data_IF_711623582975
#
_entry.id   IF_711623582975
#
_cell.length_a   1.000
_cell.length_b   1.000
_cell.length_c   1.000
_cell.angle_alpha   90.00
_cell.angle_beta   90.00
_cell.angle_gamma   90.00
#
_symmetry.space_group_name_H-M   'P 1'
#
loop_
_entity.id
_entity.type
_entity.pdbx_description
1 polymer ?
#
# COMPACT_ATOMS: atom_id res chain seq x y z
N UNK A 1 17.24 -13.41 -14.19
CA UNK A 1 16.91 -14.12 -13.58
C UNK A 1 15.57 -14.43 -13.82
N UNK A 2 15.12 -15.97 -13.71
CA UNK A 2 13.74 -15.92 -13.72
C UNK A 2 12.74 -16.12 -12.41
N UNK A 3 12.01 -15.58 -11.83
CA UNK A 3 11.71 -14.81 -10.42
C UNK A 3 9.80 -15.61 -10.76
N UNK A 4 9.64 -16.44 -10.14
CA UNK A 4 8.26 -16.88 -9.60
C UNK A 4 8.04 -16.37 -8.29
N UNK A 5 6.99 -15.26 -8.43
CA UNK A 5 6.17 -14.69 -7.45
C UNK A 5 5.09 -15.08 -7.24
N UNK A 6 4.99 -15.15 -5.60
CA UNK A 6 3.57 -16.24 -5.23
C UNK A 6 3.03 -14.60 -4.17
N UNK A 7 1.86 -14.07 -5.23
CA UNK A 7 0.60 -13.17 -4.45
C UNK A 7 -0.45 -13.36 -4.43
N UNK A 8 -1.14 -14.26 -3.18
CA UNK A 8 -2.72 -14.58 -3.95
C UNK A 8 -3.31 -12.92 -4.19
N UNK A 9 -3.39 -12.12 -3.82
CA UNK A 9 -4.26 -10.68 -3.98
C UNK A 9 -3.67 -10.18 -4.81
N UNK A 10 -2.79 -10.37 -6.16
CA UNK A 10 -2.42 -9.62 -6.62
C UNK A 10 -2.90 -8.94 -7.89
N UNK A 11 -2.70 -7.81 -8.49
CA UNK A 11 -3.81 -7.09 -9.49
C UNK A 11 -3.02 -6.77 -10.57
N UNK A 12 -3.78 -6.10 -11.32
CA UNK A 12 -3.31 -5.31 -12.68
C UNK A 12 -4.27 -3.82 -12.73
N UNK A 13 -3.21 -3.59 -13.66
CA UNK A 13 -4.24 -1.52 -14.03
C UNK A 13 -5.74 -2.33 -13.81
N UNK A 14 -5.97 -3.57 -15.31
CA UNK A 14 -7.08 -2.94 -15.16
C UNK A 14 -8.41 -4.46 -14.54
N UNK A 15 -7.73 -4.99 -13.38
CA UNK A 15 -8.36 -5.75 -12.24
C UNK A 15 -8.37 -4.53 -11.17
N UNK A 16 -7.54 -3.70 -10.79
CA UNK A 16 -7.34 -3.51 -9.25
C UNK A 16 -6.41 -3.64 -8.82
N UNK A 17 -6.46 -3.54 -7.25
CA UNK A 17 -5.19 -3.43 -6.37
C UNK A 17 -5.28 -5.13 -6.32
N UNK A 18 -4.34 -5.56 -5.87
CA UNK A 18 -3.14 -5.35 -5.36
C UNK A 18 -1.78 -4.83 -6.30
N UNK A 19 -1.23 -3.65 -6.51
CA UNK A 19 -0.76 -3.16 -7.94
C UNK A 19 1.01 -3.37 -7.32
N UNK A 20 1.43 -3.26 -5.61
CA UNK A 20 3.12 -3.97 -5.82
C UNK A 20 3.56 -4.78 -6.40
N UNK A 21 2.73 -5.98 -6.62
CA UNK A 21 3.70 -7.28 -6.85
C UNK A 21 3.86 -6.97 -8.85
N UNK A 22 2.82 -6.28 -9.40
CA UNK A 22 2.86 -5.82 -10.82
C UNK A 22 3.95 -5.07 -11.14
N UNK A 23 4.03 -4.25 -10.40
CA UNK A 23 4.71 -2.78 -10.58
C UNK A 23 5.94 -3.13 -10.27
N UNK A 24 6.92 -3.74 -9.53
CA UNK A 24 7.67 -4.56 -9.34
C UNK A 24 8.09 -5.00 -10.32
N UNK A 25 7.52 -6.68 -10.55
CA UNK A 25 7.66 -7.11 -11.95
C UNK A 25 7.50 -6.67 -13.08
N UNK A 26 7.19 -5.75 -13.32
CA UNK A 26 6.80 -4.80 -14.43
C UNK A 26 8.15 -3.91 -14.67
N UNK A 27 8.82 -3.32 -13.51
CA UNK A 27 10.47 -3.17 -13.53
C UNK A 27 11.64 -3.85 -13.64
N UNK A 28 11.04 -5.24 -13.17
CA UNK A 28 12.07 -6.33 -12.93
C UNK A 28 12.11 -7.06 -14.62
N UNK A 29 11.26 -6.98 -15.29
CA UNK A 29 11.07 -7.50 -16.81
C UNK A 29 11.69 -6.21 -17.91
N UNK A 30 11.52 -5.11 -17.19
CA UNK A 30 12.16 -3.89 -18.15
C UNK A 30 13.64 -4.25 -18.21
N UNK A 31 14.00 -4.68 -16.95
CA UNK A 31 15.94 -5.17 -16.43
C UNK A 31 16.11 -6.21 -17.24
N UNK A 32 15.33 -7.08 -18.25
CA UNK A 32 15.57 -8.00 -18.95
C UNK A 32 15.21 -9.93 -17.99
N UNK A 33 14.09 -9.61 -16.87
CA UNK A 33 14.34 -10.97 -16.42
C UNK A 33 13.03 -11.25 -16.26
N UNK A 34 12.57 -12.81 -16.18
CA UNK A 34 11.88 -13.37 -16.74
C UNK A 34 10.72 -13.95 -15.09
N UNK A 35 9.54 -13.02 -15.23
CA UNK A 35 8.65 -12.79 -14.02
C UNK A 35 7.21 -13.36 -14.25
N UNK A 36 6.62 -14.14 -13.19
CA UNK A 36 5.92 -15.50 -13.85
C UNK A 36 4.96 -15.32 -12.14
N UNK A 37 4.19 -14.33 -11.92
CA UNK A 37 3.22 -14.32 -10.81
C UNK A 37 1.63 -15.06 -10.87
N UNK A 38 1.80 -15.81 -9.52
CA UNK A 38 0.63 -16.67 -9.11
C UNK A 38 0.24 -16.13 -8.18
N UNK A 39 -1.72 -15.68 -8.29
CA UNK A 39 -2.35 -15.21 -7.49
C UNK A 39 -3.69 -16.34 -8.24
N UNK A 40 -4.53 -15.38 -6.84
CA UNK A 40 -5.74 -16.52 -6.90
C UNK A 40 -7.14 -15.87 -7.43
N UNK A 41 -7.61 -16.44 -8.28
CA UNK A 41 -8.83 -15.88 -9.22
C UNK A 41 -9.65 -15.05 -8.28
N UNK A 42 -9.99 -15.20 -7.14
CA UNK A 42 -10.82 -14.32 -6.29
C UNK A 42 -10.60 -13.30 -5.29
N UNK A 43 -10.62 -12.19 -5.16
CA UNK A 43 -9.53 -11.29 -4.33
C UNK A 43 -10.60 -10.07 -3.61
N UNK A 44 -10.92 -9.87 -2.47
CA UNK A 44 -11.86 -9.18 -1.88
C UNK A 44 -11.01 -7.45 -1.82
N UNK A 45 -9.72 -7.37 -2.53
CA UNK A 45 -9.46 -6.11 -2.83
C UNK A 45 -9.74 -5.34 -4.47
N UNK A 46 -9.67 -6.59 -5.36
CA UNK A 46 -9.82 -6.17 -6.53
C UNK A 46 -10.91 -5.66 -6.98
N UNK A 47 -10.72 -5.25 -7.97
CA UNK A 47 -12.16 -3.95 -8.42
C UNK A 47 -13.21 -4.97 -9.23
N UNK A 48 -12.05 -5.77 -10.09
CA UNK A 48 -12.84 -6.61 -10.88
C UNK A 48 -12.23 -8.14 -10.95
N UNK A 49 -12.60 -9.40 -11.30
CA UNK A 49 -12.27 -10.92 -11.16
C UNK A 49 -11.45 -10.86 -12.21
N UNK A 50 -10.49 -11.45 -12.65
CA UNK A 50 -9.90 -12.00 -13.97
C UNK A 50 -11.28 -14.01 -14.04
N UNK A 51 -11.67 -13.51 -15.13
CA UNK A 51 -12.54 -14.79 -15.72
C UNK A 51 -11.67 -16.44 -15.98
N UNK A 52 -11.62 -16.46 -14.66
CA UNK A 52 -11.27 -17.95 -15.30
C UNK A 52 -12.14 -19.15 -14.61
N UNK A 53 -12.01 -19.95 -15.32
CA UNK A 53 -12.78 -21.86 -15.11
C UNK A 53 -12.31 -22.49 -14.40
N UNK A 54 -12.86 -23.67 -14.46
CA UNK A 54 -12.22 -24.78 -13.17
C UNK A 54 -10.61 -25.30 -13.49
N UNK A 55 -9.78 -24.85 -14.49
CA UNK A 55 -8.54 -24.90 -14.56
C UNK A 55 -8.08 -23.59 -14.40
N UNK A 56 -7.10 -23.26 -14.00
CA UNK A 56 -5.91 -22.59 -13.87
C UNK A 56 -5.49 -21.73 -15.18
N UNK A 57 -5.94 -20.70 -15.21
CA UNK A 57 -5.40 -19.74 -16.51
C UNK A 57 -4.19 -18.87 -16.61
N UNK A 58 -3.31 -19.17 -17.55
CA UNK A 58 -2.36 -18.46 -17.89
C UNK A 58 -2.67 -17.32 -18.89
N UNK A 59 -1.75 -16.12 -18.29
CA UNK A 59 -1.92 -14.55 -19.02
C UNK A 59 -0.50 -14.09 -18.89
N UNK A 60 -0.70 -13.29 -20.14
CA UNK A 60 0.51 -12.36 -19.88
C UNK A 60 0.11 -10.94 -19.90
N UNK A 61 0.47 -9.90 -18.74
CA UNK A 61 0.27 -8.64 -18.77
C UNK A 61 1.16 -7.40 -18.83
N UNK A 62 1.79 -6.77 -19.78
CA UNK A 62 3.14 -5.76 -20.07
C UNK A 62 4.34 -6.64 -19.72
N UNK A 63 4.26 -8.02 -20.40
CA UNK A 63 5.62 -8.91 -20.45
C UNK A 63 5.65 -9.85 -19.06
N UNK A 64 4.97 -9.56 -18.18
CA UNK A 64 4.56 -10.53 -17.06
C UNK A 64 3.75 -11.61 -16.95
N UNK A 65 4.27 -12.86 -16.72
CA UNK A 65 3.13 -14.15 -17.04
C UNK A 65 2.28 -14.35 -15.94
N UNK A 66 1.62 -14.45 -15.61
CA UNK A 66 0.36 -14.63 -14.47
C UNK A 66 -0.40 -15.77 -15.03
N UNK A 67 -0.21 -16.32 -13.80
CA UNK A 67 -1.21 -17.71 -13.14
C UNK A 67 -1.95 -17.54 -12.31
N UNK A 68 -3.65 -17.42 -12.52
CA UNK A 68 -4.51 -17.40 -11.96
C UNK A 68 -5.03 -19.06 -11.63
N UNK A 69 -4.96 -19.07 -10.71
CA UNK A 69 -6.00 -20.07 -9.68
C UNK A 69 -7.12 -20.00 -9.51
N UNK A 70 -8.09 -21.10 -9.69
CA UNK A 70 -9.42 -20.88 -9.24
C UNK A 70 -9.47 -21.15 -7.89
N UNK A 71 -10.43 -20.15 -7.16
CA UNK A 71 -10.62 -19.97 -5.98
C UNK A 71 -11.64 -19.52 -6.17
N UNK A 72 -12.27 -20.27 -4.48
CA UNK A 72 -14.12 -20.04 -4.08
C UNK A 72 -14.55 -18.41 -3.68
N UNK A 73 -14.74 -17.93 -4.27
CA UNK A 73 -15.46 -16.69 -3.72
C UNK A 73 -15.96 -16.55 -2.05
N UNK A 74 -15.84 -15.27 -1.67
CA UNK A 74 -15.86 -15.25 -0.22
C UNK A 74 -16.47 -13.85 0.28
N UNK A 75 -17.00 -13.54 1.36
CA UNK A 75 -17.35 -12.18 1.40
C UNK A 75 -16.75 -11.63 2.94
N UNK A 76 -16.44 -10.76 3.34
CA UNK A 76 -15.69 -10.76 4.88
C UNK A 76 -14.63 -11.62 5.39
N UNK A 77 -14.02 -11.58 6.72
CA UNK A 77 -13.02 -12.01 7.10
C UNK A 77 -12.74 -13.22 7.50
N UNK A 78 -14.42 -14.16 7.47
CA UNK A 78 -14.08 -15.38 8.03
C UNK A 78 -14.26 -16.61 7.32
N UNK A 79 -14.33 -17.67 7.69
CA UNK A 79 -14.08 -19.28 7.34
C UNK A 79 -14.14 -18.95 5.71
N UNK A 80 -14.80 -18.35 4.95
CA UNK A 80 -14.41 -18.29 3.38
C UNK A 80 -13.76 -17.54 2.93
N UNK A 81 -12.83 -16.70 3.31
CA UNK A 81 -11.40 -16.41 3.25
C UNK A 81 -10.47 -17.01 3.60
N UNK A 82 -10.31 -17.84 4.46
CA UNK A 82 -9.77 -18.81 5.08
C UNK A 82 -10.01 -20.45 3.53
N UNK A 83 -10.89 -20.35 3.85
CA UNK A 83 -10.84 -21.59 2.41
C UNK A 83 -10.28 -21.34 1.28
N UNK A 84 -10.43 -19.69 0.84
CA UNK A 84 -10.07 -19.24 -0.25
C UNK A 84 -8.48 -19.63 0.03
N UNK A 85 -7.77 -19.04 1.08
CA UNK A 85 -6.79 -18.93 0.84
C UNK A 85 -5.96 -20.42 1.07
N UNK A 86 -6.61 -21.85 1.59
CA UNK A 86 -5.86 -23.17 1.65
C UNK A 86 -6.57 -23.56 0.05
N UNK A 87 -7.39 -23.66 -0.87
CA UNK A 87 -8.07 -23.48 -1.93
C UNK A 87 -6.70 -23.16 -3.28
N UNK A 88 -5.97 -22.25 -2.87
CA UNK A 88 -5.28 -21.51 -3.31
C UNK A 88 -3.60 -22.21 -2.92
N UNK A 89 -3.29 -22.33 -2.04
CA UNK A 89 -2.14 -22.84 -1.62
C UNK A 89 -2.17 -24.45 -1.82
N UNK A 90 -2.75 -25.34 -2.00
CA UNK A 90 -2.99 -26.43 -2.47
C UNK A 90 -2.86 -26.45 -3.39
N UNK A 91 -3.49 -25.62 -4.37
CA UNK A 91 -3.39 -25.78 -5.79
C UNK A 91 -1.87 -25.58 -6.60
N UNK A 92 -1.38 -24.07 -5.33
CA UNK A 92 -0.12 -24.52 -5.96
C UNK A 92 1.33 -25.34 -5.78
N UNK A 93 0.75 -25.86 -4.46
CA UNK A 93 1.84 -27.21 -3.54
C UNK A 93 2.00 -28.09 -4.77
N UNK A 94 0.49 -28.52 -5.16
CA UNK A 94 0.00 -29.33 -6.19
C UNK A 94 0.67 -29.14 -7.84
N UNK A 95 0.99 -28.08 -8.14
CA UNK A 95 2.07 -27.01 -9.29
C UNK A 95 2.85 -27.01 -9.20
N UNK A 96 3.64 -28.01 -8.12
CA UNK A 96 5.27 -27.40 -7.85
C UNK A 96 6.14 -27.86 -9.01
N UNK A 97 5.74 -29.05 -9.32
CA UNK A 97 6.73 -30.25 -10.21
C UNK A 97 6.61 -29.16 -11.31
N UNK A 98 5.29 -29.19 -12.14
CA UNK A 98 5.15 -28.14 -13.42
C UNK A 98 6.13 -26.88 -13.34
N UNK A 99 5.76 -26.13 -12.07
CA UNK A 99 6.17 -24.72 -12.27
C UNK A 99 8.06 -24.95 -11.96
N UNK A 100 8.48 -25.88 -11.70
CA UNK A 100 10.12 -26.11 -11.79
C UNK A 100 9.97 -26.44 -13.38
N UNK A 101 9.52 -27.24 -13.61
CA UNK A 101 9.89 -27.16 -15.05
C UNK A 101 10.07 -26.44 -15.83
N UNK A 102 8.80 -25.86 -16.04
CA UNK A 102 8.46 -24.59 -17.26
C UNK A 102 8.99 -23.29 -16.48
N UNK A 103 9.19 -22.89 -15.34
CA UNK A 103 9.40 -21.52 -14.33
C UNK A 103 11.02 -21.41 -14.63
N UNK A 104 11.68 -22.74 -14.24
CA UNK A 104 13.02 -22.78 -13.91
C UNK A 104 13.38 -21.80 -13.07
N UNK A 105 12.81 -21.51 -11.88
CA UNK A 105 13.20 -20.21 -11.25
C UNK A 105 14.67 -20.15 -10.51
N UNK A 106 15.02 -19.26 -10.39
CA UNK A 106 16.20 -18.59 -9.79
C UNK A 106 15.90 -18.36 -7.89
N UNK A 107 14.74 -17.49 -8.33
CA UNK A 107 14.26 -17.05 -7.20
C UNK A 107 12.75 -17.43 -6.90
N UNK A 108 12.16 -17.60 -5.93
CA UNK A 108 10.72 -17.88 -5.62
C UNK A 108 11.06 -16.82 -4.22
N UNK A 109 9.21 -16.31 -4.24
CA UNK A 109 8.75 -15.13 -3.50
C UNK A 109 7.48 -15.20 -3.32
N UNK A 110 7.53 -15.76 -1.88
CA UNK A 110 6.42 -15.75 -0.93
C UNK A 110 5.44 -14.39 -0.34
N UNK A 111 4.93 -13.49 -0.98
CA UNK A 111 4.74 -12.56 -0.36
C UNK A 111 2.78 -12.11 -0.70
N UNK A 112 2.19 -12.86 0.05
CA UNK A 112 0.93 -12.90 -0.27
C UNK A 112 0.93 -12.06 1.72
N UNK A 113 -0.34 -11.45 1.76
CA UNK A 113 -0.32 -10.86 3.13
C UNK A 113 -0.37 -11.82 3.98
N UNK A 114 -0.72 -12.76 3.96
CA UNK A 114 -0.50 -13.81 5.35
C UNK A 114 0.59 -15.06 4.98
N UNK A 115 1.25 -15.28 6.30
CA UNK A 115 2.77 -15.93 5.88
C UNK A 115 2.69 -17.71 5.69
N UNK A 116 1.72 -18.28 5.48
CA UNK A 116 1.49 -19.08 5.15
C UNK A 116 1.80 -20.02 3.47
N UNK A 117 2.35 -18.76 3.01
CA UNK A 117 2.56 -19.00 1.49
C UNK A 117 4.17 -19.72 1.70
N UNK A 118 4.70 -19.19 2.54
CA UNK A 118 6.09 -19.45 3.12
C UNK A 118 6.28 -21.34 2.52
N UNK A 119 5.43 -22.36 2.99
CA UNK A 119 5.46 -23.74 3.07
C UNK A 119 5.26 -23.78 1.29
N UNK A 120 4.77 -23.37 0.42
CA UNK A 120 4.73 -23.89 -0.51
C UNK A 120 5.48 -23.13 -1.58
N UNK A 121 6.56 -21.45 -1.44
CA UNK A 121 7.44 -21.14 -1.77
C UNK A 121 8.29 -22.09 -1.13
N UNK A 122 9.12 -22.57 -0.38
CA UNK A 122 10.00 -23.17 0.19
C UNK A 122 10.05 -24.45 -0.39
N UNK A 123 8.76 -25.02 -0.59
CA UNK A 123 8.62 -26.46 -1.43
C UNK A 123 9.47 -26.10 -2.77
N UNK A 124 8.31 -25.11 -3.53
CA UNK A 124 9.39 -24.76 -4.73
C UNK A 124 10.83 -24.38 -5.07
N UNK A 125 11.02 -23.95 -4.00
CA UNK A 125 12.91 -23.30 -3.68
C UNK A 125 13.57 -24.30 -3.56
N UNK A 126 13.36 -24.80 -2.76
CA UNK A 126 14.30 -26.29 -2.57
C UNK A 126 14.15 -27.54 -3.75
N UNK A 127 13.14 -27.46 -4.58
CA UNK A 127 12.89 -28.14 -6.06
C UNK A 127 13.67 -28.24 -6.75
N UNK A 128 13.42 -26.59 -6.95
CA UNK A 128 14.14 -25.30 -8.38
C UNK A 128 15.92 -25.11 -7.80
N UNK A 129 16.25 -25.81 -6.60
CA UNK A 129 17.70 -24.57 -6.40
C UNK A 129 17.32 -23.23 -6.48
N UNK A 130 16.42 -22.82 -6.24
CA UNK A 130 16.19 -21.35 -6.19
C UNK A 130 16.53 -20.73 -4.72
N UNK A 131 16.50 -19.49 -4.64
CA UNK A 131 16.59 -18.72 -3.68
C UNK A 131 15.14 -18.05 -3.09
N UNK A 132 14.91 -18.24 -1.85
CA UNK A 132 13.63 -18.15 -1.36
C UNK A 132 13.58 -16.89 -0.56
N UNK A 133 12.88 -15.59 -1.19
CA UNK A 133 12.95 -14.93 -0.48
C UNK A 133 11.26 -14.79 0.63
N UNK A 134 11.09 -14.34 1.39
CA UNK A 134 9.70 -13.94 2.36
C UNK A 134 9.57 -11.77 2.70
N UNK A 135 8.58 -11.85 1.45
CA UNK A 135 8.09 -10.63 1.68
C UNK A 135 7.24 -10.16 2.41
N UNK A 136 7.12 -9.00 3.35
CA UNK A 136 6.14 -9.04 4.71
C UNK A 136 5.98 -7.76 4.65
N UNK A 137 4.72 -7.93 4.10
CA UNK A 137 3.38 -6.51 3.29
C UNK A 137 2.44 -5.69 4.78
N UNK A 138 2.41 -6.94 5.36
CA UNK A 138 1.23 -6.72 6.94
C UNK A 138 2.39 -7.78 8.11
N UNK A 139 2.35 -7.23 9.59
CA UNK A 139 2.86 -8.48 10.07
C UNK A 139 1.77 -9.10 10.97
N UNK A 140 1.68 -10.52 10.24
CA UNK A 140 0.66 -11.72 10.69
C UNK A 140 1.52 -12.36 11.59
N UNK A 141 1.18 -12.85 12.57
CA UNK A 141 -0.57 -12.35 13.30
C UNK A 141 -0.81 -11.41 13.95
N UNK A 142 0.00 -10.55 14.18
CA UNK A 142 0.12 -9.09 15.05
C UNK A 142 -1.21 -8.57 14.31
N UNK A 143 -1.39 -8.12 13.47
CA UNK A 143 -2.49 -7.06 12.35
C UNK A 143 -3.30 -7.59 12.76
N UNK A 144 -4.06 -8.47 12.29
CA UNK A 144 -5.34 -9.16 13.10
C UNK A 144 -5.63 -9.02 14.49
N UNK A 145 -4.43 -9.21 15.32
CA UNK A 145 -4.48 -8.99 17.03
C UNK A 145 -4.65 -7.49 17.01
N UNK A 146 -4.07 -6.93 16.15
CA UNK A 146 -4.12 -5.62 16.79
C UNK A 146 -4.89 -5.03 16.06
N UNK A 147 -5.52 -4.86 15.29
CA UNK A 147 -6.00 -3.97 14.43
C UNK A 147 -8.07 -4.71 14.48
N UNK A 148 -8.14 -6.51 14.85
CA UNK A 148 -9.33 -6.66 14.59
C UNK A 148 -9.93 -7.43 15.99
N UNK A 149 -8.74 -7.37 16.92
CA UNK A 149 -8.71 -7.69 18.28
C UNK A 149 -9.25 -9.43 18.32
N UNK A 150 -8.55 -10.29 17.29
CA UNK A 150 -8.53 -11.39 17.41
C UNK A 150 -7.40 -11.92 18.58
N UNK A 151 -8.09 -12.79 19.45
CA UNK A 151 -7.13 -13.24 20.13
C UNK A 151 -6.03 -14.02 19.79
N UNK A 152 -4.28 -13.47 20.71
CA UNK A 152 -3.37 -14.13 20.35
C UNK A 152 -3.49 -15.82 20.40
N UNK A 153 -4.41 -16.34 21.34
CA UNK A 153 -4.75 -17.85 21.31
C UNK A 153 -5.60 -18.56 20.01
N UNK A 154 -6.22 -17.55 19.29
CA UNK A 154 -6.93 -18.23 18.18
C UNK A 154 -6.39 -18.89 17.23
N UNK A 155 -6.40 -20.12 17.00
CA UNK A 155 -5.90 -21.33 15.81
C UNK A 155 -5.73 -20.68 14.65
N UNK A 156 -6.07 -19.64 14.32
CA UNK A 156 -5.66 -19.16 13.03
C UNK A 156 -4.44 -18.44 13.56
N UNK A 157 -4.13 -17.27 14.41
CA UNK A 157 -3.12 -16.72 15.02
C UNK A 157 -1.99 -17.66 14.97
N UNK A 158 -2.33 -18.51 15.88
CA UNK A 158 -1.26 -19.51 16.37
C UNK A 158 -0.68 -20.10 14.94
N UNK A 159 -1.76 -20.54 13.65
CA UNK A 159 -1.15 -20.55 12.72
C UNK A 159 -0.42 -20.32 11.63
N UNK A 160 -0.54 -18.79 11.66
CA UNK A 160 -0.18 -17.46 11.23
C UNK A 160 1.51 -17.17 11.78
N UNK A 161 1.72 -17.25 13.61
CA UNK A 161 2.69 -17.03 14.06
C UNK A 161 4.08 -18.23 13.95
N UNK A 162 3.03 -19.69 13.59
CA UNK A 162 4.13 -20.74 12.97
C UNK A 162 4.72 -20.38 11.81
N UNK A 163 4.01 -20.39 10.73
CA UNK A 163 4.10 -20.18 9.57
C UNK A 163 5.35 -18.64 9.43
N UNK A 164 5.45 -17.67 10.51
CA UNK A 164 6.06 -16.42 10.77
C UNK A 164 7.23 -17.00 10.51
N UNK A 165 7.48 -18.10 11.87
CA UNK A 165 8.36 -18.30 12.48
C UNK A 165 9.03 -19.15 11.34
N UNK A 166 8.40 -19.99 11.19
CA UNK A 166 9.34 -20.84 9.58
C UNK A 166 9.81 -19.95 8.00
N UNK A 167 9.32 -18.59 8.01
CA UNK A 167 9.46 -17.66 7.17
C UNK A 167 10.52 -17.25 7.59
N UNK A 168 11.10 -16.65 8.97
CA UNK A 168 12.08 -16.12 9.27
C UNK A 168 13.46 -16.87 9.56
N UNK A 169 13.30 -18.41 9.63
CA UNK A 169 13.80 -19.44 9.77
C UNK A 169 14.71 -19.88 8.92
N UNK A 170 14.23 -19.85 7.75
CA UNK A 170 13.92 -20.54 5.93
C UNK A 170 14.59 -19.77 5.22
N UNK A 171 13.76 -18.42 4.68
CA UNK A 171 14.03 -17.71 4.20
C UNK A 171 15.55 -17.16 3.81
N UNK A 172 15.89 -17.07 2.31
CA UNK A 172 17.39 -16.42 2.36
C UNK A 172 17.40 -15.16 2.13
N UNK A 173 16.52 -14.21 2.20
CA UNK A 173 16.28 -13.08 2.07
C UNK A 173 14.60 -12.79 2.85
N UNK A 174 14.57 -11.75 4.01
CA UNK A 174 13.53 -11.32 4.25
C UNK A 174 13.34 -9.69 3.67
N UNK A 175 12.38 -9.37 2.96
CA UNK A 175 11.84 -8.00 2.54
C UNK A 175 10.65 -7.23 3.36
N UNK A 176 11.20 -6.15 4.06
CA UNK A 176 9.54 -5.56 4.77
C UNK A 176 9.57 -4.19 3.94
N UNK A 177 8.20 -4.15 4.19
CA UNK A 177 7.73 -2.49 3.34
C UNK A 177 7.34 -1.63 4.49
N UNK A 178 7.72 -2.07 5.82
CA UNK A 178 7.31 -1.17 7.10
C UNK A 178 9.35 -0.98 7.46
N UNK A 179 9.02 -0.37 7.87
CA UNK A 179 10.64 0.02 7.76
C UNK A 179 10.89 0.21 9.46
N UNK A 180 10.35 0.04 10.68
CA UNK A 180 10.57 0.11 11.91
C UNK A 180 10.38 -1.64 12.80
N UNK A 181 10.62 -2.66 11.50
CA UNK A 181 10.24 -4.14 12.09
C UNK A 181 11.68 -4.83 12.58
N UNK A 182 12.56 -4.13 12.77
CA UNK A 182 14.06 -4.80 13.22
C UNK A 182 13.60 -5.42 14.23
N UNK A 183 13.01 -4.77 15.39
CA UNK A 183 13.75 -5.73 17.12
C UNK A 183 12.21 -6.79 17.08
N UNK A 184 11.08 -6.25 16.33
CA UNK A 184 10.09 -7.08 16.09
C UNK A 184 10.58 -8.90 15.43
N UNK A 185 10.93 -8.61 14.38
CA UNK A 185 11.13 -9.26 13.54
C UNK A 185 12.85 -10.39 14.28
N UNK A 186 13.74 -9.98 14.79
CA UNK A 186 14.60 -10.52 15.66
C UNK A 186 14.30 -10.97 16.77
N UNK A 187 13.44 -10.27 17.57
CA UNK A 187 12.40 -11.71 18.51
C UNK A 187 11.93 -12.24 18.21
N UNK A 188 11.47 -12.69 17.17
CA UNK A 188 10.75 -13.27 16.38
C UNK A 188 11.74 -14.36 15.44
N UNK A 189 13.10 -14.12 15.80
CA UNK A 189 14.05 -14.90 15.72
C UNK A 189 14.75 -14.88 13.74
N UNK A 190 14.10 -13.94 13.54
CA UNK A 190 15.40 -13.71 11.93
C UNK A 190 16.44 -13.07 12.46
N UNK A 191 17.52 -13.71 11.46
CA UNK A 191 19.06 -12.78 11.18
C UNK A 191 19.07 -11.34 10.78
N UNK A 192 18.66 -10.41 11.49
CA UNK A 192 18.73 -8.66 10.48
C UNK A 192 19.34 -9.22 9.77
N UNK A 193 20.89 -9.60 9.11
CA UNK A 193 21.66 -9.52 7.97
C UNK A 193 20.68 -9.59 7.15
N UNK A 194 19.58 -10.81 7.10
CA UNK A 194 19.01 -10.61 5.95
C UNK A 194 17.55 -10.41 5.70
N UNK A 195 17.64 -9.18 6.58
CA UNK A 195 16.39 -8.01 6.18
C UNK A 195 16.91 -7.05 5.24
N UNK A 196 15.97 -6.57 4.11
CA UNK A 196 16.36 -5.38 3.55
C UNK A 196 14.37 -4.81 3.97
N UNK A 197 14.75 -3.05 3.94
CA UNK A 197 13.40 -2.35 3.54
C UNK A 197 13.51 -2.12 2.35
N UNK A 198 11.76 -2.36 1.82
CA UNK A 198 11.83 -1.95 0.37
C UNK A 198 10.02 -1.59 0.86
N UNK A 199 10.03 -0.48 0.97
CA UNK A 199 8.48 -0.03 0.99
C UNK A 199 7.59 0.36 0.08
N UNK A 200 6.64 0.62 -0.24
CA UNK A 200 5.54 0.85 -0.75
C UNK A 200 5.83 2.40 -1.73
N UNK A 201 6.16 2.30 -3.50
CA UNK A 201 6.06 3.05 -4.23
C UNK A 201 5.19 3.75 -4.93
N UNK A 202 5.97 4.79 -6.32
CA UNK A 202 5.15 5.03 -7.16
C UNK A 202 5.12 4.81 -8.62
N UNK A 203 4.14 4.53 -9.62
CA UNK A 203 4.98 4.39 -11.02
C UNK A 203 5.30 6.20 -11.25
N UNK A 204 6.57 5.99 -12.29
CA UNK A 204 7.15 7.61 -12.34
C UNK A 204 6.22 7.70 -13.89
N UNK A 205 5.38 6.55 -14.77
CA UNK A 205 5.14 6.42 -15.92
C UNK A 205 3.60 6.93 -15.31
N UNK A 206 2.99 6.63 -14.74
CA UNK A 206 2.15 7.34 -14.08
C UNK A 206 1.62 8.84 -14.21
N UNK A 207 2.50 9.46 -14.22
CA UNK A 207 2.66 10.83 -13.81
C UNK A 207 3.31 11.56 -15.09
N UNK A 208 3.98 10.54 -15.89
CA UNK A 208 4.90 11.64 -16.80
C UNK A 208 3.89 11.77 -17.89
N UNK A 209 2.11 10.82 -17.84
CA UNK A 209 1.15 11.17 -19.00
C UNK A 209 0.70 12.17 -18.83
N UNK A 210 0.28 13.20 -19.64
CA UNK A 210 -0.54 14.15 -19.52
C UNK A 210 -1.85 13.71 -18.58
N UNK A 211 -2.25 14.86 -17.28
CA UNK A 211 -3.24 14.09 -16.71
C UNK A 211 -4.70 13.76 -17.40
N UNK A 212 -5.43 12.82 -17.30
CA UNK A 212 -6.81 12.67 -17.81
C UNK A 212 -7.43 14.01 -17.46
N UNK A 213 -8.35 14.12 -18.16
CA UNK A 213 -8.90 16.02 -17.41
C UNK A 213 -10.12 15.15 -16.34
N UNK A 214 -10.29 16.13 -15.38
CA UNK A 214 -11.43 15.68 -14.35
C UNK A 214 -12.71 15.99 -14.35
N UNK A 215 -13.56 14.91 -13.97
CA UNK A 215 -14.96 14.94 -13.77
C UNK A 215 -15.51 16.62 -13.50
N UNK A 216 -16.27 17.20 -14.20
CA UNK A 216 -16.95 18.49 -14.38
C UNK A 216 -17.36 18.73 -12.83
N UNK A 217 -18.09 18.08 -12.15
CA UNK A 217 -19.10 18.32 -10.90
C UNK A 217 -17.29 18.67 -9.78
N UNK A 218 -15.70 17.84 -9.57
CA UNK A 218 -14.70 18.02 -9.41
C UNK A 218 -13.73 19.09 -9.81
N UNK A 219 -13.74 19.52 -11.16
CA UNK A 219 -13.45 20.55 -11.65
C UNK A 219 -14.11 21.99 -11.04
N UNK A 220 -15.57 22.10 -11.31
CA UNK A 220 -16.28 23.17 -10.97
C UNK A 220 -16.17 23.13 -9.37
N UNK A 221 -15.95 22.21 -8.18
CA UNK A 221 -15.47 22.78 -7.03
C UNK A 221 -14.60 23.47 -6.77
N UNK A 222 -13.36 22.68 -7.54
CA UNK A 222 -12.55 23.30 -7.19
C UNK A 222 -12.13 24.72 -7.87
N UNK A 223 -12.70 24.74 -8.89
CA UNK A 223 -13.06 26.52 -9.94
C UNK A 223 -13.59 27.26 -8.89
N UNK A 224 -14.65 27.02 -7.97
CA UNK A 224 -15.22 28.03 -7.01
C UNK A 224 -14.65 28.39 -5.76
N UNK A 225 -13.50 27.31 -5.12
CA UNK A 225 -12.85 27.47 -4.07
C UNK A 225 -11.85 28.19 -4.46
N UNK A 226 -11.71 28.65 -5.43
CA UNK A 226 -10.42 29.29 -6.15
C UNK A 226 -10.97 30.81 -6.22
N UNK A 227 -12.24 30.81 -7.19
CA UNK A 227 -12.97 32.49 -7.41
C UNK A 227 -12.99 33.11 -6.26
N UNK A 228 -13.13 32.25 -5.02
CA UNK A 228 -13.34 32.78 -3.47
C UNK A 228 -12.13 32.79 -2.90
N UNK A 229 -11.09 33.18 -3.88
CA UNK A 229 -9.79 32.57 -2.94
C UNK A 229 -9.56 32.16 -1.78
N UNK A 230 -10.35 30.82 -2.00
CA UNK A 230 -9.94 30.03 -0.47
C UNK A 230 -8.64 29.29 -0.83
N UNK A 231 -8.03 28.84 0.61
CA UNK A 231 -7.09 27.66 0.25
C UNK A 231 -7.88 26.65 0.24
N UNK A 232 -7.31 25.62 -0.86
CA UNK A 232 -7.75 24.21 -0.89
C UNK A 232 -6.83 23.04 -0.57
N UNK A 233 -7.53 22.63 0.80
CA UNK A 233 -7.59 21.35 1.23
C UNK A 233 -7.99 19.94 0.81
N UNK A 234 -7.12 19.43 0.50
CA UNK A 234 -7.58 17.53 -0.98
C UNK A 234 -6.87 16.31 -0.06
N UNK A 235 -8.23 15.98 -0.25
CA UNK A 235 -8.27 14.60 0.17
C UNK A 235 -9.04 13.41 -0.73
N UNK A 236 -7.85 12.88 -1.08
CA UNK A 236 -8.05 11.80 -2.54
C UNK A 236 -8.07 10.56 -2.11
N UNK A 237 -9.16 9.43 -1.78
CA UNK A 237 -8.76 7.84 -1.35
C UNK A 237 -10.19 7.06 -0.77
N UNK A 238 -9.66 5.95 -0.49
CA UNK A 238 -10.52 5.73 0.38
C UNK A 238 -11.27 6.08 1.73
N UNK A 239 -12.53 6.26 1.84
CA UNK A 239 -13.66 7.05 3.43
C UNK A 239 -13.41 5.75 4.14
N UNK A 240 -12.42 5.20 4.74
CA UNK A 240 -12.31 4.05 5.67
C UNK A 240 -12.27 4.32 7.17
N UNK A 241 -12.55 3.73 8.15
CA UNK A 241 -12.20 3.65 9.68
C UNK A 241 -10.44 3.91 9.65
N UNK A 242 -9.37 3.62 8.94
CA UNK A 242 -7.89 3.99 9.36
C UNK A 242 -8.06 5.87 8.61
N UNK A 243 -8.02 6.12 8.15
CA UNK A 243 -7.96 7.33 7.82
C UNK A 243 -8.22 8.32 8.65
N UNK A 244 -9.14 7.96 9.44
CA UNK A 244 -9.66 8.96 10.88
C UNK A 244 -10.38 10.80 10.09
N UNK A 245 -10.83 10.28 9.06
CA UNK A 245 -11.49 11.48 8.35
C UNK A 245 -12.35 11.90 9.01
N UNK A 246 -13.62 11.32 10.25
CA UNK A 246 -14.36 12.16 11.40
C UNK A 246 -13.83 13.14 12.07
N UNK A 247 -12.00 13.17 12.46
CA UNK A 247 -11.18 14.53 12.82
C UNK A 247 -11.03 15.41 11.76
N UNK A 248 -10.80 15.05 10.78
CA UNK A 248 -10.81 16.34 9.74
C UNK A 248 -12.09 16.94 9.59
N UNK A 249 -13.55 16.32 9.98
CA UNK A 249 -14.48 17.02 9.99
C UNK A 249 -14.61 17.80 11.46
N UNK A 250 -14.14 17.49 12.25
CA UNK A 250 -14.40 17.69 13.34
C UNK A 250 -13.03 19.18 13.59
N UNK A 251 -12.45 19.09 12.97
CA UNK A 251 -11.27 20.24 12.50
C UNK A 251 -11.98 21.24 11.66
N UNK A 252 -12.81 20.66 10.55
CA UNK A 252 -13.81 21.62 9.42
C UNK A 252 -14.63 22.66 10.94
N UNK A 253 -14.83 21.75 11.55
CA UNK A 253 -15.87 23.01 12.21
C UNK A 253 -14.78 23.88 13.06
N UNK A 254 -14.28 23.30 13.08
CA UNK A 254 -13.13 24.29 14.73
C UNK A 254 -13.02 25.45 13.57
N UNK A 255 -12.34 25.34 12.31
CA UNK A 255 -11.72 26.25 11.29
C UNK A 255 -13.33 27.19 10.79
N UNK A 256 -14.39 26.71 11.24
CA UNK A 256 -15.61 27.47 10.84
C UNK A 256 -15.73 29.17 11.97
N UNK A 257 -14.80 28.79 12.90
CA UNK A 257 -15.22 29.92 14.37
C UNK A 257 -13.73 30.85 13.87
N UNK A 258 -12.89 29.97 13.35
CA UNK A 258 -11.59 31.56 12.94
C UNK A 258 -11.67 31.78 11.67
N UNK A 259 -10.96 33.57 11.76
CA UNK A 259 -11.46 33.79 10.54
C UNK A 259 -10.68 34.01 9.62
N UNK A 260 -9.80 33.19 9.88
CA UNK A 260 -8.49 32.72 8.66
C UNK A 260 -9.50 31.30 7.88
N UNK A 261 -9.41 30.35 9.00
CA UNK A 261 -10.22 28.91 8.53
C UNK A 261 -11.00 29.15 7.86
N UNK A 262 -12.23 30.80 7.89
CA UNK A 262 -13.13 30.53 7.05
C UNK A 262 -12.45 30.60 5.53
N UNK A 263 -11.76 30.67 5.01
CA UNK A 263 -10.61 31.01 3.76
C UNK A 263 -10.51 29.44 3.74
N UNK A 264 -10.19 28.46 4.61
CA UNK A 264 -9.95 26.90 4.12
C UNK A 264 -11.39 26.28 3.43
N UNK A 265 -11.09 25.83 2.08
CA UNK A 265 -12.19 24.57 2.06
C UNK A 265 -11.44 23.28 1.75
N UNK A 266 -12.15 22.57 2.10
CA UNK A 266 -11.67 20.84 2.12
C UNK A 266 -12.66 20.34 1.52
N UNK A 267 -11.74 19.68 0.56
CA UNK A 267 -12.21 18.81 -0.91
C UNK A 267 -12.12 17.73 -0.69
N UNK A 268 -13.06 16.53 -0.27
CA UNK A 268 -12.71 15.35 -0.31
C UNK A 268 -13.43 14.49 -1.21
N UNK A 269 -12.27 14.10 -2.57
CA UNK A 269 -12.93 12.95 -3.09
C UNK A 269 -12.26 11.71 -3.02
N UNK A 270 -13.24 10.76 -2.75
CA UNK A 270 -13.25 9.24 -3.19
C UNK A 270 -14.59 8.39 -2.52
N UNK A 271 -14.45 7.21 -2.10
CA UNK A 271 -15.53 5.94 -1.69
C UNK A 271 -15.06 5.32 -0.42
N UNK A 272 -16.02 4.51 0.08
CA UNK A 272 -16.10 3.67 1.19
C UNK A 272 -17.01 3.55 1.90
N UNK A 273 -16.46 2.64 3.11
CA UNK A 273 -17.85 2.59 3.62
C UNK A 273 -18.30 3.29 4.81
N UNK A 274 -17.57 4.70 5.15
CA UNK A 274 -18.05 5.47 6.08
C UNK A 274 -18.18 6.89 4.71
N UNK A 275 -18.25 6.62 3.91
CA UNK A 275 -18.90 7.78 2.74
C UNK A 275 -20.18 8.43 3.55
N UNK A 276 -20.82 7.56 3.36
CA UNK A 276 -22.85 7.94 3.66
C UNK A 276 -22.60 8.56 5.35
N UNK A 277 -21.82 8.16 6.21
CA UNK A 277 -21.95 8.67 7.40
C UNK A 277 -21.33 9.88 7.15
N UNK A 278 -19.61 10.05 6.73
CA UNK A 278 -19.24 11.33 6.45
C UNK A 278 -20.08 12.46 6.20
N UNK A 279 -20.83 11.85 4.38
CA UNK A 279 -21.81 13.14 4.01
C UNK A 279 -23.14 13.26 4.99
N UNK A 280 -23.49 12.28 6.12
CA UNK A 280 -24.60 13.07 6.81
C UNK A 280 -24.21 13.92 7.79
N UNK A 281 -22.77 13.91 8.02
CA UNK A 281 -22.15 14.82 9.18
C UNK A 281 -21.95 16.06 8.55
N UNK A 282 -21.79 16.04 7.87
CA UNK A 282 -21.15 17.32 6.86
C UNK A 282 -22.60 18.31 6.78
N UNK A 283 -23.71 17.58 6.14
CA UNK A 283 -24.83 17.96 6.14
C UNK A 283 -25.91 18.53 7.69
N UNK A 284 -25.66 17.75 8.45
CA UNK A 284 -25.95 17.66 9.81
C UNK A 284 -25.12 19.30 11.03
N UNK A 285 -23.83 18.79 10.87
CA UNK A 285 -23.84 20.13 11.33
C UNK A 285 -22.90 21.16 10.35
N UNK A 286 -23.65 21.05 9.04
CA UNK A 286 -23.78 22.16 8.38
C UNK A 286 -22.66 22.88 8.30
N UNK A 287 -21.30 21.73 8.07
CA UNK A 287 -19.88 22.22 7.49
C UNK A 287 -20.18 22.39 6.04
N UNK A 288 -19.87 23.95 5.62
CA UNK A 288 -20.23 24.80 4.25
C UNK A 288 -18.54 24.78 3.52
N UNK A 289 -17.92 24.71 4.58
CA UNK A 289 -16.08 24.82 4.54
C UNK A 289 -15.77 23.21 4.13
N UNK A 290 -16.59 22.30 3.98
CA UNK A 290 -16.31 20.95 2.88
C UNK A 290 -17.01 20.35 2.00
N UNK A 291 -16.91 19.90 1.09
CA UNK A 291 -17.12 19.37 0.11
C UNK A 291 -16.99 18.33 -0.44
N UNK A 292 -17.76 17.45 -0.57
CA UNK A 292 -17.76 15.56 -0.79
C UNK A 292 -18.16 15.42 -2.09
N UNK A 293 -16.97 14.73 -2.72
CA UNK A 293 -16.75 13.99 -4.06
C UNK A 293 -16.77 12.86 -4.38
N UNK A 294 -17.65 12.10 -5.67
CA UNK A 294 -17.40 10.62 -5.62
C UNK A 294 -16.17 10.41 -5.79
N UNK A 295 -15.72 9.06 -6.22
CA UNK A 295 -14.37 8.40 -6.90
C UNK A 295 -14.10 9.03 -7.70
N UNK A 296 -13.10 9.41 -8.43
CA UNK A 296 -12.63 10.06 -9.92
C UNK A 296 -11.79 8.44 -10.22
N UNK A 297 -11.31 8.21 -11.42
CA UNK A 297 -10.76 7.27 -12.24
C UNK A 297 -8.88 7.68 -11.56
N UNK A 298 -8.22 6.73 -11.10
CA UNK A 298 -6.71 7.06 -11.08
C UNK A 298 -5.54 7.74 -11.92
N UNK A 299 -6.32 8.10 -13.13
CA UNK A 299 -5.78 8.85 -14.04
C UNK A 299 -5.82 10.26 -13.96
N UNK A 300 -7.01 10.73 -13.13
CA UNK A 300 -7.63 11.77 -13.13
C UNK A 300 -6.84 12.56 -11.70
N UNK A 301 -6.42 11.32 -10.58
CA UNK A 301 -5.77 11.96 -9.65
C UNK A 301 -4.43 12.95 -9.58
N UNK A 302 -3.66 12.63 -10.73
CA UNK A 302 -2.60 14.01 -10.72
C UNK A 302 -2.99 15.27 -11.27
N UNK A 303 -4.06 15.08 -12.13
CA UNK A 303 -5.18 16.36 -11.94
C UNK A 303 -5.71 17.09 -11.20
N UNK A 304 -6.15 16.59 -9.83
CA UNK A 304 -6.97 16.41 -8.88
C UNK A 304 -5.98 17.24 -8.09
N UNK A 305 -4.89 16.76 -8.07
CA UNK A 305 -3.61 17.36 -6.37
C UNK A 305 -3.06 18.27 -7.45
N UNK A 306 -2.82 18.06 -8.69
CA UNK A 306 -2.46 19.94 -9.26
C UNK A 306 -3.33 20.81 -9.24
N UNK A 307 -4.41 20.73 -8.57
CA UNK A 307 -5.18 21.83 -8.12
C UNK A 307 -5.55 22.37 -6.95
N UNK A 308 -5.17 21.17 -5.70
CA UNK A 308 -5.15 21.65 -4.19
C UNK A 308 -3.63 22.12 -3.61
N UNK A 309 -3.81 23.16 -2.77
CA UNK A 309 -2.39 23.91 -2.17
C UNK A 309 -1.93 22.89 -0.62
N UNK A 310 -2.61 22.02 -0.20
CA UNK A 310 -2.59 21.07 0.92
C UNK A 310 -3.07 19.97 0.77
N UNK A 311 -2.45 18.83 0.96
CA UNK A 311 -2.56 17.44 0.85
C UNK A 311 -2.87 17.06 2.11
N UNK A 312 -4.04 16.52 2.24
CA UNK A 312 -4.44 16.06 3.91
C UNK A 312 -4.26 14.85 3.85
N UNK A 313 -3.58 13.69 4.94
CA UNK A 313 -3.68 12.57 5.23
C UNK A 313 -3.60 12.40 6.77
N UNK A 314 -4.60 11.49 7.42
CA UNK A 314 -5.19 11.23 8.40
C UNK A 314 -4.92 9.98 8.58
N UNK A 315 -4.59 9.47 10.02
CA UNK A 315 -4.50 8.00 10.38
C UNK A 315 -5.29 7.83 11.55
N UNK A 316 -5.98 6.75 12.12
CA UNK A 316 -6.85 6.76 13.55
C UNK A 316 -5.02 6.08 14.23
N UNK A 317 -4.79 6.36 15.19
CA UNK A 317 -4.21 6.52 16.52
C UNK A 317 -3.88 4.64 17.07
N UNK A 318 -3.32 4.20 16.24
CA UNK A 318 -3.11 2.12 16.24
C UNK A 318 -1.71 1.72 16.86
N UNK A 319 -1.53 1.08 18.06
CA UNK A 319 -0.06 0.33 17.89
C UNK A 319 0.44 -0.26 16.96
N UNK A 320 0.07 -0.66 15.60
CA UNK A 320 0.89 -1.35 15.17
C UNK A 320 1.56 -0.50 14.28
N UNK A 321 1.19 1.20 14.16
CA UNK A 321 2.04 1.49 12.82
C UNK A 321 2.86 1.96 14.08
N UNK A 322 3.81 2.14 15.56
CA UNK A 322 5.29 2.18 15.53
C UNK A 322 6.11 0.90 14.78
N UNK A 323 5.56 0.28 13.87
CA UNK A 323 6.64 -0.20 12.36
C UNK A 323 6.78 0.09 11.62
N UNK A 324 5.99 1.62 11.70
CA UNK A 324 6.13 2.15 10.48
C UNK A 324 4.84 2.39 9.44
N UNK A 325 5.22 3.15 8.82
CA UNK A 325 3.72 3.08 7.45
C UNK A 325 4.35 3.10 6.12
N UNK A 326 3.57 2.47 5.28
CA UNK A 326 4.51 2.58 3.97
C UNK A 326 3.16 2.80 2.62
N UNK A 327 2.36 4.12 3.42
CA UNK A 327 1.47 4.31 2.18
C UNK A 327 0.76 5.20 0.76
N UNK A 328 0.36 4.32 -0.40
CA UNK A 328 0.46 4.65 -1.49
C UNK A 328 0.10 6.19 -1.64
N UNK A 329 -1.31 6.34 -1.37
CA UNK A 329 -1.64 7.62 -1.29
C UNK A 329 -0.86 9.04 -0.82
N UNK A 330 0.09 8.72 0.21
CA UNK A 330 1.10 9.51 0.74
C UNK A 330 2.05 10.07 -0.36
N UNK A 331 2.44 8.56 -1.00
CA UNK A 331 3.73 8.81 -2.80
C UNK A 331 3.02 9.91 -3.30
N UNK A 332 1.62 9.73 -3.99
CA UNK A 332 0.56 10.24 -4.65
C UNK A 332 0.47 12.29 -4.09
N UNK A 333 0.46 12.51 -3.16
CA UNK A 333 0.48 13.80 -2.74
C UNK A 333 2.04 14.29 -3.14
N UNK A 334 2.73 13.51 -2.33
CA UNK A 334 4.43 14.32 -2.14
C UNK A 334 4.78 14.18 -4.05
N UNK A 335 4.66 13.06 -4.88
CA UNK A 335 4.53 13.05 -6.05
C UNK A 335 4.08 14.15 -6.93
N UNK A 336 2.80 14.75 -6.29
CA UNK A 336 2.62 16.26 -6.89
C UNK A 336 2.88 17.26 -6.72
N UNK A 337 3.67 17.35 -5.68
CA UNK A 337 4.30 18.29 -5.39
C UNK A 337 3.91 19.41 -4.35
N UNK A 338 2.73 18.76 -3.99
CA UNK A 338 1.92 19.40 -2.39
C UNK A 338 2.65 19.43 -1.18
N UNK A 339 2.67 20.40 -0.50
CA UNK A 339 2.60 20.55 0.91
C UNK A 339 1.52 19.21 1.92
N UNK A 340 2.03 18.99 2.98
CA UNK A 340 1.19 18.02 3.16
C UNK A 340 1.31 17.93 4.81
N UNK A 341 -0.30 18.27 5.25
CA UNK A 341 -0.70 18.09 6.59
C UNK A 341 -1.11 16.65 6.85
N UNK A 342 -0.22 16.10 7.89
CA UNK A 342 0.40 14.01 7.84
C UNK A 342 -0.36 14.29 9.54
N UNK A 343 -1.77 13.59 9.56
CA UNK A 343 -1.92 13.65 11.32
C UNK A 343 -1.39 12.24 11.01
N UNK A 344 -0.85 11.34 12.23
CA UNK A 344 0.08 10.10 11.99
C UNK A 344 0.79 10.02 13.54
N UNK A 345 0.56 9.17 14.14
CA UNK A 345 1.89 8.04 15.21
C UNK A 345 2.32 7.56 15.06
N UNK A 346 3.56 7.00 13.91
CA UNK A 346 4.14 6.14 13.56
C UNK A 346 5.60 5.96 13.52
N UNK A 347 6.22 4.97 13.02
CA UNK A 347 7.99 4.49 13.76
C UNK A 347 8.38 5.36 12.52
N UNK A 348 8.08 5.70 11.73
CA UNK A 348 8.44 6.81 10.50
C UNK A 348 7.35 8.30 9.99
N UNK A 349 8.03 8.71 9.71
CA UNK A 349 7.08 9.90 9.34
C UNK A 349 7.91 10.60 7.50
N UNK A 350 7.55 10.21 6.69
CA UNK A 350 7.99 10.71 5.53
C UNK A 350 7.67 12.35 4.94
N UNK A 351 6.87 12.63 5.69
CA UNK A 351 6.52 14.19 5.79
C UNK A 351 7.50 14.79 6.33
N UNK A 352 7.97 14.48 7.04
CA UNK A 352 9.07 15.20 8.54
C UNK A 352 10.01 14.83 7.84
N UNK A 353 10.78 13.22 7.13
CA UNK A 353 11.99 13.43 6.50
C UNK A 353 11.86 14.00 5.57
N UNK A 354 11.10 14.26 4.53
CA UNK A 354 11.67 15.02 3.17
C UNK A 354 11.28 16.31 4.04
N UNK A 355 10.79 16.95 4.82
CA UNK A 355 10.33 18.59 5.37
C UNK A 355 9.45 19.22 4.05
N UNK A 356 8.28 18.20 3.68
CA UNK A 356 7.21 18.79 2.81
C UNK A 356 5.84 19.36 3.15
N UNK A 357 5.86 19.39 4.72
CA UNK A 357 5.10 19.61 4.99
C UNK A 357 4.64 19.72 7.06
N UNK A 358 3.67 19.34 7.65
CA UNK A 358 3.75 19.22 8.99
C UNK A 358 2.97 18.07 9.65
N UNK A 359 3.28 17.75 10.47
CA UNK A 359 3.04 16.42 11.06
C UNK A 359 2.44 17.15 12.17
N UNK A 360 1.13 16.53 13.10
CA UNK A 360 0.67 16.86 13.87
C UNK A 360 -0.24 15.03 14.73
N UNK A 361 -0.71 15.33 16.07
CA UNK A 361 -1.20 13.91 16.37
C UNK A 361 -2.40 13.77 15.71
N UNK A 362 -2.41 12.32 15.68
CA UNK A 362 -3.52 11.88 14.94
C UNK A 362 -4.79 11.82 16.23
N UNK A 363 -6.12 11.82 15.73
CA UNK A 363 -7.69 12.05 16.50
C UNK A 363 -7.38 13.09 17.12
N UNK A 364 -6.85 14.10 17.58
CA UNK A 364 -6.49 15.52 17.56
C UNK A 364 -7.12 16.68 16.70
N UNK A 365 -8.29 17.05 16.53
CA UNK A 365 -8.72 18.01 15.62
C UNK A 365 -8.40 19.32 15.70
N UNK A 366 -8.03 19.82 16.84
CA UNK A 366 -7.42 21.04 17.42
C UNK A 366 -6.37 21.38 16.31
N UNK A 367 -5.51 20.05 16.61
CA UNK A 367 -3.92 19.89 15.70
C UNK A 367 -4.18 19.85 14.45
N UNK A 368 -5.00 19.28 14.01
CA UNK A 368 -5.15 19.20 12.79
C UNK A 368 -5.48 20.81 12.22
N UNK A 369 -6.48 21.34 12.89
CA UNK A 369 -7.37 22.62 12.57
C UNK A 369 -6.12 24.00 12.65
N UNK A 370 -5.21 23.43 13.25
CA UNK A 370 -4.10 24.75 13.79
C UNK A 370 -2.65 24.22 12.85
N UNK A 371 -2.88 23.33 12.42
CA UNK A 371 -1.72 22.47 11.40
C UNK A 371 -2.25 23.20 9.63
N UNK A 372 -3.53 23.13 9.81
CA UNK A 372 -4.13 23.80 8.31
C UNK A 372 -4.20 25.31 8.45
N UNK A 373 -4.20 26.27 9.20
CA UNK A 373 -4.05 27.62 9.70
C UNK A 373 -2.44 27.71 9.29
N UNK A 374 -1.88 27.39 9.95
CA UNK A 374 -0.10 27.37 9.73
C UNK A 374 0.53 27.22 8.11
N UNK A 375 -0.35 25.80 7.65
CA UNK A 375 -0.18 25.79 5.98
C UNK A 375 -0.62 27.04 5.08
N UNK A 376 -1.63 27.15 5.48
CA UNK A 376 -2.74 27.99 4.93
C UNK A 376 -1.70 29.51 5.31
N UNK A 377 -1.41 29.95 6.27
CA UNK A 377 -0.36 31.22 6.32
C UNK A 377 0.82 31.09 5.71
N UNK A 378 1.34 30.05 5.26
CA UNK A 378 2.91 29.92 4.44
C UNK A 378 2.67 30.73 2.93
N UNK A 379 3.51 31.31 2.78
CA UNK A 379 3.24 31.69 1.58
C UNK A 379 3.24 31.01 0.06
N UNK A 380 2.45 31.50 -1.02
CA UNK A 380 2.48 29.93 -1.42
C UNK A 380 3.31 29.37 -2.62
N UNK A 381 4.76 30.29 -2.68
CA UNK A 381 6.15 29.84 -3.50
C UNK A 381 6.77 28.89 -2.16
N UNK A 382 6.82 29.79 -0.82
CA UNK A 382 7.02 28.62 0.30
C UNK A 382 6.79 27.41 0.04
N UNK A 383 5.44 27.03 0.36
CA UNK A 383 4.42 26.10 0.02
C UNK A 383 4.73 25.36 -0.97
N UNK A 384 4.72 25.65 -2.78
CA UNK A 384 5.02 25.28 -3.25
C UNK A 384 6.76 24.38 -3.22
N UNK A 385 8.06 25.52 -2.70
CA UNK A 385 9.08 24.33 -2.28
C UNK A 385 9.18 23.55 -1.42
N UNK A 386 8.10 23.46 -0.35
CA UNK A 386 7.47 22.55 0.34
C UNK A 386 7.24 20.69 -0.42
N UNK A 387 6.34 21.11 -1.13
CA UNK A 387 5.69 20.32 -2.49
C UNK A 387 7.08 19.75 -2.91
N UNK A 388 7.72 20.75 -3.37
CA UNK A 388 9.02 20.11 -4.18
C UNK A 388 9.82 19.36 -3.51
N UNK A 389 10.55 19.70 -2.34
CA UNK A 389 11.15 18.94 -1.44
C UNK A 389 10.33 17.15 -1.42
N UNK A 390 9.36 17.54 -0.81
CA UNK A 390 8.60 16.29 -0.81
C UNK A 390 8.73 14.97 -2.34
N UNK A 391 8.26 15.88 -3.67
CA UNK A 391 8.66 15.13 -5.07
C UNK A 391 10.27 14.64 -5.04
N UNK A 392 11.27 15.66 -4.83
CA UNK A 392 12.43 15.28 -4.76
C UNK A 392 12.73 14.04 -4.13
N UNK A 393 11.94 13.74 -2.79
CA UNK A 393 12.16 12.40 -1.79
C UNK A 393 11.81 11.49 -2.40
N UNK A 394 10.65 11.36 -3.08
CA UNK A 394 9.82 10.12 -3.82
C UNK A 394 10.59 9.77 -4.94
N UNK A 395 11.12 10.77 -5.91
CA UNK A 395 11.55 10.34 -6.80
C UNK A 395 12.99 9.85 -6.76
N UNK A 396 13.88 10.11 -5.60
CA UNK A 396 15.38 9.73 -4.95
C UNK A 396 14.66 8.48 -4.67
N UNK A 397 13.57 8.22 -3.92
CA UNK A 397 13.54 6.48 -2.78
C UNK A 397 12.45 6.02 -3.00
N UNK A 398 11.34 5.94 -3.79
CA UNK A 398 10.20 5.68 -3.40
C UNK A 398 9.59 5.10 -5.06
N UNK A 399 10.73 5.63 -6.32
CA UNK A 399 9.76 5.21 -7.78
C UNK A 399 9.74 3.71 -7.81
N UNK A 400 9.19 2.88 -8.24
CA UNK A 400 9.20 1.52 -8.50
C UNK A 400 10.52 0.88 -9.18
N UNK A 401 11.13 1.99 -9.93
CA UNK A 401 12.35 1.05 -10.45
C UNK A 401 13.70 0.98 -9.89
N UNK A 402 13.18 1.92 -8.68
CA UNK A 402 14.31 2.59 -7.61
C UNK A 402 14.22 0.92 -6.76
N UNK A 403 12.85 1.28 -6.36
CA UNK A 403 12.72 -0.13 -5.48
C UNK A 403 12.66 -1.67 -6.03
N UNK A 404 12.37 -1.83 -6.94
CA UNK A 404 13.03 -2.66 -7.50
C UNK A 404 14.44 -3.12 -7.64
N UNK A 405 14.93 -2.34 -8.18
CA UNK A 405 16.37 -2.73 -8.21
C UNK A 405 16.84 -3.03 -7.10
N UNK A 406 16.62 -1.97 -5.53
CA UNK A 406 17.28 -2.46 -4.13
C UNK A 406 16.50 -3.46 -3.96
N UNK A 407 15.09 -4.06 -4.02
CA UNK A 407 15.10 -5.35 -4.41
C UNK A 407 15.80 -6.64 -4.64
N UNK A 408 16.15 -6.23 -5.81
CA UNK A 408 17.22 -7.42 -6.54
C UNK A 408 18.58 -7.17 -5.91
N UNK A 409 19.00 -6.27 -5.42
CA UNK A 409 20.29 -6.14 -4.53
C UNK A 409 19.63 -6.74 -3.31
N UNK A 410 19.30 -6.72 -2.60
CA UNK A 410 18.97 -7.44 -1.81
C UNK A 410 18.72 -9.13 -1.82
N UNK A 411 18.16 -9.54 -2.94
CA UNK A 411 18.10 -10.72 -3.01
C UNK A 411 19.85 -11.11 -3.49
N UNK A 412 20.80 -10.50 -4.30
CA UNK A 412 22.25 -10.87 -4.72
C UNK A 412 22.65 -10.94 -3.44
N UNK A 413 22.51 -10.12 -2.38
CA UNK A 413 23.66 -9.68 -1.29
C UNK A 413 23.60 -10.52 -0.63
N UNK A 414 21.88 -11.56 0.01
CA UNK A 414 21.74 -12.58 0.83
C UNK A 414 22.59 -13.55 0.66
N UNK A 415 23.74 -13.70 -0.31
CA UNK A 415 24.10 -15.13 -0.24
C UNK A 415 25.24 -15.44 0.76
N UNK A 416 25.34 -16.21 1.44
CA UNK A 416 26.24 -17.63 1.21
C UNK A 416 25.75 -18.22 -0.04
N UNK A 417 27.04 -19.07 -0.47
CA UNK A 417 26.48 -20.18 -1.45
C UNK A 417 25.82 -20.98 -0.35
N UNK A 418 24.76 -22.00 -1.66
CA UNK A 418 24.26 -22.98 -0.92
C UNK A 418 25.22 -23.95 -0.10
N UNK A 419 25.09 -23.68 1.44
CA UNK A 419 25.62 -25.09 2.07
C UNK A 419 24.77 -26.06 1.72
N UNK A 420 25.31 -27.55 0.91
CA UNK A 420 24.80 -28.73 0.89
C UNK A 420 23.90 -29.35 1.99
N UNK A 421 22.88 -28.81 2.47
CA UNK A 421 22.27 -29.49 3.68
C UNK A 421 22.06 -30.69 3.24
N UNK A 422 22.09 -31.69 4.76
CA UNK A 422 21.98 -32.72 4.60
C UNK A 422 20.56 -33.10 4.70
N UNK A 423 20.31 -34.23 3.23
CA UNK A 423 19.43 -34.72 2.95
C UNK A 423 19.23 -35.43 4.73
N UNK A 424 17.35 -35.28 5.15
CA UNK A 424 16.67 -35.83 6.46
C UNK A 424 15.87 -36.19 5.38
#
# INVERSE_FOLDING_TARGET
MNIVYIEHYAGTPALGMEFRPYYLAREWVRAGHRVQILAASYSHVRARQPAVGAAPLDEAVDGIAYRWYPTPAYQGNGLGRVRNIFSFLRQVWADTRRLVRESRPDVVIASSTYPMDIWVARRLARRAGARLVFEVHDLWPLSPIELSGMSPGHPFARLCAWAEGDAYRDADVVVSMLPCVHEYMASRGLDLRRLAIVPNGISPDDWAAAPAPLREDVAAALARARAAGETVVGYAGSMGEPNALDTLLDAAALLREDPAGQRIRIVMVGDGHLRAHLAARVQAEGLANVTMLPPIPKPQVPALLAQVDVAYIGWQRVPIYRFGIAPNKLMDYMMAGRAVLHSVEAGNDPVAEAGCGITVAPGDPRAVADGLLRLAAVPAGERAAMGARGRAFVEARHTYPVLAARFLEAVDAGTPPPVARPRR
#
